data_IF_263727774471
#
_entry.id   IF_263727774471
#
_cell.length_a   1.000
_cell.length_b   1.000
_cell.length_c   1.000
_cell.angle_alpha   90.00
_cell.angle_beta   90.00
_cell.angle_gamma   90.00
#
_symmetry.space_group_name_H-M   'P 1'
#
loop_
_entity.id
_entity.type
_entity.pdbx_description
1 polymer ?
#
# COMPACT_ATOMS: atom_id res chain seq x y z
N UNK A 1 36.83 2.57 12.13
CA UNK A 1 35.52 2.53 12.69
C UNK A 1 34.72 3.77 11.97
N UNK A 2 34.33 3.46 10.43
CA UNK A 2 33.30 4.08 9.97
C UNK A 2 31.95 4.91 10.36
N UNK A 3 31.96 6.07 11.10
CA UNK A 3 30.47 6.30 11.26
C UNK A 3 29.79 6.16 10.14
N UNK A 4 28.35 5.33 10.75
CA UNK A 4 27.30 5.09 10.03
C UNK A 4 26.06 6.71 9.65
N UNK A 5 27.02 7.98 10.54
CA UNK A 5 25.94 9.16 10.18
C UNK A 5 25.97 9.28 8.76
N UNK A 6 26.46 9.21 7.88
CA UNK A 6 26.28 9.68 6.39
C UNK A 6 25.38 9.23 5.37
N UNK A 7 24.34 8.04 5.87
CA UNK A 7 23.02 7.56 5.61
C UNK A 7 21.89 7.87 6.47
N UNK A 8 22.39 8.63 7.54
CA UNK A 8 21.07 9.34 8.20
C UNK A 8 20.30 10.18 7.75
N UNK A 9 19.34 9.90 6.99
CA UNK A 9 17.74 10.62 6.74
C UNK A 9 17.85 12.08 8.03
N UNK A 10 18.00 12.96 7.91
CA UNK A 10 17.68 14.25 9.00
C UNK A 10 16.28 14.35 8.46
N UNK A 11 15.39 13.72 10.04
CA UNK A 11 13.92 14.05 9.64
C UNK A 11 13.60 14.99 10.35
N UNK A 12 12.86 15.65 10.00
CA UNK A 12 12.44 16.74 10.68
C UNK A 12 11.19 16.67 11.17
N UNK A 13 11.63 16.14 12.32
CA UNK A 13 10.50 16.59 13.46
C UNK A 13 9.74 15.53 14.23
N UNK A 14 10.51 13.80 14.47
CA UNK A 14 9.73 12.58 15.01
C UNK A 14 10.69 11.62 15.24
N UNK A 15 11.00 10.96 16.56
CA UNK A 15 11.13 9.96 17.07
C UNK A 15 11.55 9.40 15.65
N UNK A 16 11.96 8.79 14.92
CA UNK A 16 11.82 8.15 13.76
C UNK A 16 11.58 6.09 14.79
N UNK A 17 11.43 5.03 14.49
CA UNK A 17 10.80 3.94 14.95
C UNK A 17 11.51 2.89 14.40
N UNK A 18 12.80 2.88 14.50
CA UNK A 18 13.76 2.13 13.68
C UNK A 18 13.48 0.74 13.53
N UNK A 19 13.15 0.01 14.65
CA UNK A 19 12.38 -1.54 14.38
C UNK A 19 11.54 -1.97 13.60
N UNK A 20 10.24 -0.26 13.46
CA UNK A 20 9.16 -0.51 12.90
C UNK A 20 9.40 -0.73 11.25
N UNK A 21 10.26 0.30 10.99
CA UNK A 21 11.27 0.10 9.80
C UNK A 21 11.52 -1.07 9.13
N UNK A 22 12.22 -2.04 10.09
CA UNK A 22 13.01 -3.02 9.56
C UNK A 22 11.62 -3.99 9.72
N UNK A 23 10.96 -4.21 10.48
CA UNK A 23 9.78 -5.04 9.73
C UNK A 23 9.05 -4.89 8.83
N UNK A 24 9.03 -3.81 8.36
CA UNK A 24 8.28 -3.50 6.89
C UNK A 24 9.60 -3.97 6.00
N UNK A 25 10.63 -3.51 5.80
CA UNK A 25 11.70 -4.28 5.37
C UNK A 25 11.85 -5.28 5.05
N UNK A 26 11.45 -6.14 6.09
CA UNK A 26 11.60 -7.78 6.49
C UNK A 26 10.06 -8.23 5.61
N UNK A 27 9.03 -7.35 5.51
CA UNK A 27 7.66 -7.89 4.83
C UNK A 27 7.59 -7.44 3.55
N UNK A 28 8.32 -6.85 2.78
CA UNK A 28 9.14 -6.67 1.50
C UNK A 28 9.65 -7.49 0.97
N UNK A 29 10.74 -8.08 1.65
CA UNK A 29 11.61 -9.24 1.25
C UNK A 29 10.63 -10.32 0.83
N UNK A 30 10.03 -10.36 1.67
CA UNK A 30 8.62 -11.77 1.80
C UNK A 30 8.34 -12.05 0.58
N UNK A 31 7.58 -10.59 0.38
CA UNK A 31 6.45 -10.23 -1.12
C UNK A 31 7.92 -9.98 -2.28
N UNK A 32 8.87 -10.02 -2.28
CA UNK A 32 9.84 -9.92 -3.15
C UNK A 32 10.47 -11.10 -3.33
N UNK A 33 10.64 -12.45 -2.62
CA UNK A 33 10.87 -13.53 -2.82
C UNK A 33 9.46 -14.04 -3.09
N UNK A 34 8.15 -14.05 -2.88
CA UNK A 34 7.22 -14.72 -3.63
C UNK A 34 6.97 -14.52 -5.26
N UNK A 35 7.33 -13.37 -5.28
CA UNK A 35 7.50 -12.69 -6.84
C UNK A 35 8.68 -13.12 -7.85
N UNK A 36 9.82 -13.68 -7.19
CA UNK A 36 10.68 -13.84 -7.28
C UNK A 36 10.47 -15.60 -7.52
N UNK A 37 9.84 -16.15 -6.94
CA UNK A 37 10.06 -17.59 -7.13
C UNK A 37 8.49 -17.63 -7.99
N UNK A 38 7.71 -16.84 -8.21
CA UNK A 38 6.71 -17.57 -9.29
C UNK A 38 6.87 -17.15 -10.29
N UNK A 39 8.14 -16.05 -10.82
CA UNK A 39 8.59 -15.44 -12.03
C UNK A 39 9.58 -16.56 -12.43
N UNK A 40 10.35 -17.50 -11.86
CA UNK A 40 10.99 -18.64 -12.07
C UNK A 40 10.09 -19.87 -12.28
N UNK A 41 9.15 -20.08 -11.58
CA UNK A 41 8.14 -21.35 -11.24
C UNK A 41 7.47 -21.36 -12.69
N UNK A 42 7.05 -20.03 -13.30
CA UNK A 42 5.89 -19.71 -14.78
C UNK A 42 6.78 -20.18 -15.65
N UNK A 43 8.43 -19.62 -15.38
CA UNK A 43 9.44 -20.33 -17.04
C UNK A 43 9.64 -21.42 -16.49
N UNK A 44 9.40 -22.16 -15.63
CA UNK A 44 10.59 -23.72 -15.40
C UNK A 44 9.34 -24.57 -14.91
N UNK A 45 8.65 -25.95 -15.58
CA UNK A 45 8.40 -26.80 -15.18
C UNK A 45 8.65 -27.64 -14.22
N UNK A 46 10.02 -27.90 -14.28
CA UNK A 46 11.06 -28.56 -13.33
C UNK A 46 10.76 -27.86 -11.96
N UNK A 47 10.85 -26.63 -11.94
CA UNK A 47 10.87 -25.75 -10.56
C UNK A 47 9.45 -26.04 -10.16
N UNK A 48 8.62 -25.69 -11.03
CA UNK A 48 6.88 -25.74 -10.50
C UNK A 48 6.49 -27.53 -9.76
N UNK A 49 7.19 -28.22 -10.28
CA UNK A 49 6.94 -29.65 -9.60
C UNK A 49 7.52 -29.45 -8.24
N UNK A 50 8.90 -29.27 -7.70
CA UNK A 50 9.84 -29.91 -7.19
C UNK A 50 9.15 -28.43 -5.67
N UNK A 51 8.72 -27.05 -6.08
CA UNK A 51 8.84 -26.55 -4.91
C UNK A 51 7.71 -25.83 -4.24
N UNK A 52 6.33 -27.32 -4.60
CA UNK A 52 5.35 -27.23 -3.81
C UNK A 52 4.98 -27.43 -2.52
N UNK A 53 5.91 -27.98 -1.97
CA UNK A 53 6.28 -28.39 -0.75
C UNK A 53 6.17 -27.23 0.19
N UNK A 54 6.64 -26.31 0.48
CA UNK A 54 6.73 -24.99 0.88
C UNK A 54 5.89 -24.00 0.31
N UNK A 55 4.43 -23.55 0.99
CA UNK A 55 3.89 -23.17 0.80
C UNK A 55 4.04 -21.45 0.75
N UNK A 56 5.22 -20.92 0.00
CA UNK A 56 6.09 -19.95 0.07
C UNK A 56 4.55 -18.40 -0.46
N UNK A 57 3.33 -19.17 -1.00
CA UNK A 57 2.61 -18.22 -1.51
C UNK A 57 2.13 -17.46 0.18
N UNK A 58 1.70 -18.37 1.34
CA UNK A 58 1.64 -18.28 2.24
C UNK A 58 2.31 -17.06 2.86
N UNK A 59 3.74 -17.33 2.95
CA UNK A 59 4.42 -16.23 3.49
C UNK A 59 4.77 -14.81 3.12
N UNK A 60 4.49 -15.14 1.38
CA UNK A 60 4.44 -13.55 1.00
C UNK A 60 3.02 -12.79 1.05
N UNK A 61 1.96 -13.42 1.14
CA UNK A 61 0.45 -12.74 1.50
C UNK A 61 0.49 -12.75 2.83
N UNK A 62 1.12 -13.27 3.81
CA UNK A 62 1.11 -12.64 5.19
C UNK A 62 2.04 -11.48 5.38
N UNK A 63 3.16 -11.29 4.65
CA UNK A 63 3.86 -10.22 4.48
C UNK A 63 3.32 -9.10 3.80
N UNK A 64 2.37 -8.92 3.19
CA UNK A 64 1.26 -8.02 2.75
C UNK A 64 0.21 -7.45 3.84
N UNK A 65 -0.24 -8.09 4.41
CA UNK A 65 -1.33 -8.16 5.56
C UNK A 65 -0.01 -7.60 7.55
N UNK A 66 1.15 -7.56 7.32
CA UNK A 66 1.17 -7.53 8.24
C UNK A 66 2.25 -5.92 7.49
N UNK A 67 2.93 -5.72 6.66
CA UNK A 67 3.05 -4.25 5.97
C UNK A 67 2.10 -3.54 5.91
N UNK A 68 0.84 -3.60 5.40
CA UNK A 68 -0.49 -3.08 5.65
C UNK A 68 -0.89 -2.68 7.19
N UNK A 69 -0.78 -3.52 7.97
CA UNK A 69 -1.30 -3.56 9.48
C UNK A 69 -0.27 -2.76 10.11
N UNK A 70 1.15 -2.97 9.70
CA UNK A 70 2.12 -2.10 10.62
C UNK A 70 1.83 -0.29 10.30
N UNK A 71 1.82 -0.54 8.27
CA UNK A 71 2.01 0.86 7.49
C UNK A 71 0.33 1.63 8.41
N UNK A 72 -0.51 1.32 8.37
CA UNK A 72 -2.18 1.55 8.98
C UNK A 72 -1.45 2.73 10.39
N UNK A 73 -0.51 1.52 11.18
CA UNK A 73 -0.68 2.11 12.89
C UNK A 73 0.27 3.02 12.44
N UNK A 74 1.23 3.22 11.47
CA UNK A 74 2.76 4.71 11.54
C UNK A 74 1.45 5.41 11.01
N UNK A 75 0.88 5.63 9.69
CA UNK A 75 -0.15 6.42 9.13
C UNK A 75 -1.29 7.33 10.36
N UNK A 76 -1.64 6.73 11.08
CA UNK A 76 -2.36 6.70 12.05
C UNK A 76 -1.61 7.90 13.36
N UNK A 77 -0.54 7.25 13.69
CA UNK A 77 0.44 7.79 14.71
C UNK A 77 0.06 8.92 15.48
N UNK A 78 0.45 9.69 14.66
CA UNK A 78 0.37 11.49 14.60
C UNK A 78 -1.01 11.71 15.23
N UNK A 79 -2.35 11.45 15.03
CA UNK A 79 -3.15 11.38 15.14
C UNK A 79 -3.13 10.98 16.43
N UNK A 80 -3.72 9.89 16.77
CA UNK A 80 -3.26 9.11 17.83
C UNK A 80 -2.69 10.21 19.06
N UNK A 81 -1.35 10.55 18.97
CA UNK A 81 -0.51 11.23 19.19
C UNK A 81 -1.52 12.79 20.38
N UNK A 82 -2.01 13.04 19.02
CA UNK A 82 -2.35 14.62 19.19
C UNK A 82 -3.81 14.06 19.80
N UNK A 83 -4.46 13.33 19.67
CA UNK A 83 -6.51 13.09 20.36
C UNK A 83 -6.10 12.10 21.71
N UNK A 84 -5.27 11.51 21.94
CA UNK A 84 -5.03 10.68 22.83
C UNK A 84 -4.26 11.10 24.00
N UNK A 85 -2.91 11.39 23.27
CA UNK A 85 -1.83 11.88 24.54
C UNK A 85 -1.79 13.28 24.46
N UNK A 86 -2.63 14.12 23.92
CA UNK A 86 -2.86 15.28 23.99
C UNK A 86 -1.46 16.23 23.64
N UNK A 87 -0.52 15.30 22.91
CA UNK A 87 0.86 16.03 22.02
C UNK A 87 0.59 16.27 20.92
N UNK A 88 1.33 17.70 20.59
CA UNK A 88 1.22 18.28 19.34
C UNK A 88 -0.06 18.38 18.61
N UNK A 89 -0.10 19.00 17.27
CA UNK A 89 -1.31 19.30 16.06
C UNK A 89 -0.50 18.85 15.15
N UNK A 90 -1.91 18.05 14.52
CA UNK A 90 -1.85 17.76 13.23
C UNK A 90 -2.57 18.78 12.12
N UNK A 91 -1.99 19.44 11.53
CA UNK A 91 -2.43 19.99 10.31
C UNK A 91 -2.46 18.85 9.23
N UNK A 92 -3.61 18.79 8.56
CA UNK A 92 -4.40 17.95 7.54
C UNK A 92 -3.75 18.37 6.81
N UNK A 93 -3.38 19.60 6.11
CA UNK A 93 -2.33 20.00 5.09
C UNK A 93 -1.12 19.27 5.27
N UNK A 94 -0.44 19.63 6.24
CA UNK A 94 1.00 18.99 6.23
C UNK A 94 1.08 17.79 5.98
N UNK A 95 0.21 17.05 6.78
CA UNK A 95 0.02 15.54 6.81
C UNK A 95 -0.03 14.97 5.79
N UNK A 96 -0.59 15.84 4.53
CA UNK A 96 -1.45 14.69 3.21
C UNK A 96 -0.07 15.49 2.63
N UNK A 97 1.12 16.53 2.76
CA UNK A 97 1.75 17.29 1.86
C UNK A 97 3.19 16.17 1.95
N UNK A 98 3.23 15.78 3.35
CA UNK A 98 4.23 15.23 3.64
C UNK A 98 4.38 13.55 3.43
N UNK A 99 3.48 12.93 2.89
CA UNK A 99 2.92 11.56 2.41
C UNK A 99 2.80 11.74 0.91
N UNK A 100 2.25 12.69 0.28
CA UNK A 100 2.62 12.80 -1.13
C UNK A 100 4.31 13.33 -1.46
N UNK A 101 4.67 14.36 -0.42
CA UNK A 101 6.10 14.43 -0.88
C UNK A 101 7.02 13.50 -1.10
N UNK A 102 6.71 12.30 -0.36
CA UNK A 102 7.44 11.19 -0.41
C UNK A 102 7.72 10.24 -0.84
N UNK A 103 6.29 9.80 -1.69
CA UNK A 103 6.16 8.74 -2.89
C UNK A 103 5.36 9.27 -4.13
N UNK A 104 4.86 10.39 -4.51
CA UNK A 104 4.79 10.55 -5.53
C UNK A 104 5.89 10.75 -6.74
N UNK A 105 7.28 11.48 -6.18
CA UNK A 105 8.30 11.87 -7.03
C UNK A 105 8.32 10.26 -7.35
N UNK A 106 9.35 9.24 -6.54
CA UNK A 106 9.54 7.73 -6.89
C UNK A 106 8.31 7.14 -7.59
N UNK A 107 7.56 6.97 -7.47
CA UNK A 107 6.09 6.60 -8.32
C UNK A 107 5.99 7.46 -9.64
N UNK A 108 5.76 8.76 -9.68
CA UNK A 108 5.67 9.04 -11.15
C UNK A 108 6.44 8.83 -12.07
N UNK A 109 7.83 8.61 -11.29
CA UNK A 109 9.28 8.57 -12.45
C UNK A 109 9.07 7.04 -12.80
N UNK A 110 8.88 5.91 -11.89
CA UNK A 110 8.35 5.10 -11.85
C UNK A 110 7.49 4.45 -12.84
N UNK A 111 6.29 4.98 -13.07
CA UNK A 111 5.13 5.16 -14.02
C UNK A 111 5.62 5.45 -15.36
N UNK A 112 6.00 6.70 -15.40
CA UNK A 112 6.21 6.96 -16.85
C UNK A 112 7.30 6.26 -17.37
N UNK A 113 8.34 6.21 -17.00
CA UNK A 113 9.34 4.99 -17.57
C UNK A 113 9.00 3.72 -17.92
N UNK A 114 8.48 2.76 -17.08
CA UNK A 114 7.48 1.92 -17.75
C UNK A 114 6.63 2.09 -18.43
N UNK A 115 5.84 2.97 -18.42
CA UNK A 115 4.66 3.38 -19.99
C UNK A 115 5.71 3.71 -21.01
N UNK A 116 6.80 4.27 -21.39
CA UNK A 116 7.57 5.03 -21.99
C UNK A 116 8.04 3.49 -22.45
N UNK A 117 8.80 2.91 -21.96
CA UNK A 117 10.01 1.32 -22.12
C UNK A 117 8.86 0.44 -22.95
N UNK A 118 7.56 -0.16 -22.69
CA UNK A 118 6.57 -0.74 -22.81
C UNK A 118 5.67 0.06 -24.25
N UNK A 119 5.45 0.91 -24.71
CA UNK A 119 5.32 1.61 -25.66
C UNK A 119 6.16 1.94 -26.81
N UNK A 120 6.92 2.86 -26.19
CA UNK A 120 7.94 3.61 -27.19
C UNK A 120 9.50 2.69 -27.74
N UNK A 121 9.70 1.64 -26.65
CA UNK A 121 11.12 0.84 -27.02
C UNK A 121 10.71 -0.31 -27.34
N UNK A 122 10.22 -1.27 -25.93
CA UNK A 122 9.48 -2.60 -26.35
C UNK A 122 8.81 -2.82 -27.36
N UNK A 123 8.47 -1.84 -27.74
CA UNK A 123 7.03 -2.33 -28.24
C UNK A 123 5.86 -3.58 -27.69
N UNK A 124 5.49 -3.82 -26.80
CA UNK A 124 5.00 -5.20 -25.93
C UNK A 124 3.69 -4.72 -25.61
N UNK A 125 3.37 -2.89 -26.13
CA UNK A 125 1.68 -2.56 -25.96
C UNK A 125 1.65 -1.63 -26.91
N UNK A 126 0.36 -1.06 -27.55
CA UNK A 126 0.37 -0.10 -28.23
C UNK A 126 -0.32 1.01 -27.51
N UNK A 127 0.17 2.15 -27.74
CA UNK A 127 -0.64 3.39 -27.13
C UNK A 127 -1.67 3.35 -26.22
N UNK A 128 -2.67 3.19 -27.50
CA UNK A 128 -4.25 3.47 -27.64
C UNK A 128 -4.41 2.08 -26.05
N UNK A 129 -4.08 1.18 -26.43
CA UNK A 129 -4.39 0.19 -25.11
C UNK A 129 -3.60 0.51 -23.76
N UNK A 130 -2.49 0.59 -24.09
CA UNK A 130 -1.97 0.96 -22.28
C UNK A 130 -2.25 2.57 -21.78
N UNK A 131 -2.57 3.47 -22.61
CA UNK A 131 -3.01 4.90 -22.34
C UNK A 131 -4.12 5.10 -21.06
N UNK A 132 -5.23 4.29 -21.44
CA UNK A 132 -5.93 4.31 -20.23
C UNK A 132 -6.25 3.83 -19.14
N UNK A 133 -4.82 3.20 -18.98
CA UNK A 133 -4.60 2.02 -17.74
C UNK A 133 -3.55 3.01 -17.13
N UNK A 134 -2.35 3.67 -17.92
CA UNK A 134 -1.82 4.75 -17.10
C UNK A 134 -2.34 5.78 -16.22
N UNK A 135 -3.76 6.61 -17.16
CA UNK A 135 -4.20 7.33 -16.49
C UNK A 135 -4.83 6.81 -15.44
N UNK A 136 -5.34 5.69 -15.56
CA UNK A 136 -5.80 4.86 -14.09
C UNK A 136 -5.12 5.02 -12.80
N UNK A 137 -3.92 4.17 -13.46
CA UNK A 137 -2.70 4.28 -12.35
C UNK A 137 -2.17 6.13 -12.01
N UNK A 138 -2.37 6.82 -13.08
CA UNK A 138 -1.70 8.16 -12.16
C UNK A 138 -2.51 8.26 -11.06
N UNK A 139 -3.88 8.30 -11.05
CA UNK A 139 -4.90 8.62 -10.30
C UNK A 139 -5.09 7.74 -9.08
N UNK A 140 -4.16 6.44 -9.41
CA UNK A 140 -4.56 5.56 -8.08
C UNK A 140 -5.94 4.81 -7.91
N UNK A 141 -6.75 4.54 -8.99
CA UNK A 141 -7.92 4.56 -9.36
C UNK A 141 -7.98 3.54 -10.44
N UNK A 142 -6.90 2.42 -10.79
CA UNK A 142 -7.04 1.51 -11.51
C UNK A 142 -7.62 -0.22 -11.17
N UNK A 143 -7.04 0.26 -9.99
CA UNK A 143 -8.26 -0.87 -8.91
C UNK A 143 -9.87 -0.45 -8.95
N UNK A 144 -10.07 0.48 -8.83
CA UNK A 144 -11.46 1.03 -8.92
C UNK A 144 -12.14 0.81 -10.28
N UNK A 145 -11.52 1.01 -11.85
CA UNK A 145 -12.11 1.46 -13.18
C UNK A 145 -11.58 -0.29 -13.67
N UNK A 146 -10.96 -0.64 -13.13
CA UNK A 146 -10.82 -2.14 -14.05
C UNK A 146 -10.75 -3.47 -13.12
N UNK A 147 -10.98 -3.11 -11.87
CA UNK A 147 -10.92 -4.11 -11.02
C UNK A 147 -10.21 -5.28 -10.95
N UNK A 148 -8.76 -5.15 -11.57
CA UNK A 148 -7.62 -5.46 -11.34
C UNK A 148 -6.39 -4.81 -11.32
N UNK A 149 -4.90 -5.50 -11.37
CA UNK A 149 -3.95 -4.98 -10.93
C UNK A 149 -3.14 -3.99 -12.12
N UNK A 150 -2.47 -3.02 -12.08
CA UNK A 150 -2.20 -1.91 -13.13
C UNK A 150 -1.56 -2.85 -14.65
N UNK A 151 -2.20 -2.65 -15.27
CA UNK A 151 -1.51 -3.30 -16.95
C UNK A 151 0.12 -3.05 -17.18
N UNK A 152 0.42 -1.81 -16.82
CA UNK A 152 1.84 -1.43 -16.55
C UNK A 152 2.81 -2.28 -15.36
N UNK A 153 2.00 -2.36 -14.29
CA UNK A 153 3.09 -3.06 -13.09
C UNK A 153 1.94 -3.37 -12.51
N UNK A 154 1.47 -4.85 -12.52
CA UNK A 154 0.49 -5.19 -11.19
C UNK A 154 0.84 -4.83 -10.20
N UNK A 155 1.79 -4.35 -9.74
CA UNK A 155 2.57 -4.50 -8.34
C UNK A 155 2.05 -2.72 -7.75
N UNK A 156 1.58 -2.19 -8.25
CA UNK A 156 0.76 -0.83 -7.95
C UNK A 156 -0.32 -0.97 -6.96
N UNK A 157 -0.85 -2.00 -7.11
CA UNK A 157 -2.07 -1.92 -6.40
C UNK A 157 -1.75 -1.79 -5.22
N UNK A 158 -0.59 -2.12 -4.08
CA UNK A 158 -0.30 -2.15 -2.92
C UNK A 158 -0.24 -0.11 -2.33
N UNK A 159 0.14 0.57 -3.52
CA UNK A 159 0.18 1.81 -3.35
C UNK A 159 -0.83 2.79 -3.30
N UNK A 160 -2.40 2.09 -4.28
CA UNK A 160 -3.45 2.67 -4.34
C UNK A 160 -4.48 2.24 -2.61
N UNK A 161 -3.76 1.28 -2.32
CA UNK A 161 -4.08 1.06 -0.81
C UNK A 161 -3.55 2.15 0.11
N UNK A 162 -2.62 2.02 -0.29
CA UNK A 162 -1.61 3.34 0.90
C UNK A 162 -2.35 4.77 1.06
N UNK A 163 -2.99 4.73 -0.23
CA UNK A 163 -3.28 6.23 -0.22
C UNK A 163 -4.78 5.79 0.01
N UNK A 164 -5.03 4.74 -0.03
CA UNK A 164 -6.79 4.63 0.89
C UNK A 164 -6.81 4.77 2.44
N UNK A 165 -5.22 4.37 3.21
CA UNK A 165 -4.53 4.35 4.08
C UNK A 165 -5.00 5.90 4.04
N UNK A 166 -4.47 6.73 4.04
CA UNK A 166 -3.82 8.48 3.51
C UNK A 166 -4.85 9.17 4.17
N UNK A 167 -6.52 8.90 3.33
CA UNK A 167 -7.74 9.51 3.16
C UNK A 167 -8.23 9.15 4.63
N UNK A 168 -8.38 7.52 4.73
CA UNK A 168 -9.25 6.86 5.81
C UNK A 168 -8.68 7.71 7.02
N UNK A 169 -7.13 7.36 7.24
CA UNK A 169 -6.56 8.09 8.74
C UNK A 169 -7.16 9.16 9.47
N UNK A 170 -7.12 10.68 9.08
CA UNK A 170 -8.08 11.24 9.31
C UNK A 170 -9.57 11.23 9.14
N UNK A 171 -10.40 10.36 8.95
CA UNK A 171 -11.57 10.04 9.08
C UNK A 171 -11.63 9.40 9.94
N UNK A 172 -10.92 8.56 10.27
CA UNK A 172 -11.25 7.40 11.47
C UNK A 172 -10.45 8.58 12.68
N UNK A 173 -9.64 9.54 12.65
CA UNK A 173 -9.09 10.63 13.74
C UNK A 173 -10.37 11.40 14.10
N UNK A 174 -11.16 11.95 13.07
CA UNK A 174 -12.68 12.38 13.45
C UNK A 174 -13.47 11.58 14.35
N UNK A 175 -13.84 10.55 13.88
CA UNK A 175 -14.45 9.47 14.19
C UNK A 175 -14.37 9.07 15.71
N UNK A 176 -13.21 8.83 16.10
CA UNK A 176 -12.90 8.93 17.28
C UNK A 176 -12.70 9.46 18.20
N UNK A 177 -12.84 11.02 17.66
CA UNK A 177 -13.34 12.20 18.67
C UNK A 177 -14.58 12.44 18.90
N UNK A 178 -15.36 11.79 17.78
CA UNK A 178 -16.86 11.74 17.79
C UNK A 178 -17.19 11.29 19.57
N UNK A 179 -18.94 11.67 20.01
CA UNK A 179 -19.19 11.26 21.02
C UNK A 179 -19.39 9.58 20.88
N UNK A 180 -19.84 9.64 21.95
CA UNK A 180 -19.78 7.86 22.28
C UNK A 180 -20.88 7.17 21.77
N UNK A 181 -21.97 7.53 21.21
CA UNK A 181 -23.15 7.39 20.57
C UNK A 181 -22.70 6.69 18.91
N UNK A 182 -22.12 7.90 18.98
CA UNK A 182 -22.07 8.06 16.91
C UNK A 182 -20.92 7.92 17.23
N UNK A 183 -19.84 7.38 17.55
CA UNK A 183 -18.70 6.69 17.45
C UNK A 183 -19.59 5.17 17.17
N UNK A 184 -20.56 4.44 18.15
CA UNK A 184 -20.68 2.69 18.42
C UNK A 184 -21.66 3.25 17.34
N UNK A 185 -22.33 3.86 17.01
CA UNK A 185 -23.35 3.90 15.68
C UNK A 185 -22.46 3.29 14.34
N UNK A 186 -21.24 4.50 13.98
CA UNK A 186 -20.79 4.43 12.96
C UNK A 186 -19.86 3.34 13.36
N UNK A 187 -19.06 2.25 13.82
CA UNK A 187 -18.88 1.23 13.91
C UNK A 187 -19.29 -0.02 13.68
N UNK A 188 -20.39 0.53 14.14
CA UNK A 188 -21.68 -1.20 14.34
C UNK A 188 -22.13 -0.97 12.51
N UNK A 189 -22.17 0.39 11.57
CA UNK A 189 -22.59 0.47 10.75
C UNK A 189 -21.42 -0.19 9.64
N UNK A 190 -20.33 0.42 10.02
CA UNK A 190 -19.31 -0.06 9.19
C UNK A 190 -18.82 -1.82 9.38
N UNK A 191 -19.22 -2.24 10.81
CA UNK A 191 -19.26 -3.64 10.50
C UNK A 191 -20.39 -4.78 10.40
N UNK A 192 -21.63 -4.15 10.33
CA UNK A 192 -22.82 -4.18 9.79
C UNK A 192 -22.31 -4.36 7.96
N UNK A 193 -22.22 -3.08 7.63
CA UNK A 193 -21.55 -2.90 6.07
C UNK A 193 -20.85 -4.26 5.79
N UNK A 194 -19.57 -4.08 6.34
CA UNK A 194 -18.73 -5.49 6.05
C UNK A 194 -19.07 -6.66 6.09
N UNK A 195 -20.05 -7.28 7.17
CA UNK A 195 -20.63 -8.42 7.00
C UNK A 195 -21.58 -8.26 5.95
N UNK A 196 -22.38 -7.60 4.86
CA UNK A 196 -23.07 -7.40 3.90
C UNK A 196 -22.15 -7.36 2.49
N UNK A 197 -21.46 -7.09 2.91
CA UNK A 197 -20.43 -6.92 1.43
C UNK A 197 -19.82 -8.08 1.30
N UNK A 198 -20.14 -9.08 2.05
CA UNK A 198 -19.35 -10.89 1.34
C UNK A 198 -20.58 -10.99 0.75
N UNK A 199 -21.29 -11.09 0.39
CA UNK A 199 -22.31 -11.25 -0.46
C UNK A 199 -22.36 -10.98 -1.66
N UNK A 200 -21.76 -9.61 -2.23
CA UNK A 200 -21.65 -9.08 -3.72
C UNK A 200 -19.73 -9.38 -3.57
N UNK A 201 -20.06 -10.28 -4.60
CA UNK A 201 -18.82 -10.43 -5.17
C UNK A 201 -17.84 -9.50 -5.59
N UNK A 202 -17.11 -8.53 -4.83
CA UNK A 202 -16.09 -7.88 -5.51
C UNK A 202 -14.90 -8.73 -5.32
N UNK A 203 -14.34 -8.55 -6.93
CA UNK A 203 -12.70 -9.31 -6.95
C UNK A 203 -12.15 -8.32 -6.59
N UNK A 204 -12.26 -7.71 -6.13
CA UNK A 204 -11.38 -5.76 -5.99
C UNK A 204 -10.21 -6.35 -4.90
N UNK A 205 -9.07 -6.28 -5.47
CA UNK A 205 -7.74 -6.12 -4.37
C UNK A 205 -8.15 -3.80 -3.77
N UNK A 206 -8.90 -4.34 -2.92
CA UNK A 206 -8.72 -2.82 -1.81
C UNK A 206 -8.77 -3.30 -0.77
N UNK A 207 -8.60 -2.08 0.31
CA UNK A 207 -8.43 -2.67 1.56
C UNK A 207 -9.40 -3.48 2.45
N UNK A 208 -10.47 -3.48 1.18
CA UNK A 208 -11.81 -4.07 1.67
C UNK A 208 -11.41 -5.87 1.37
N UNK A 209 -10.56 -6.79 0.48
CA UNK A 209 -10.09 -7.83 0.02
C UNK A 209 -9.09 -7.77 0.62
N UNK A 210 -8.57 -7.42 1.78
CA UNK A 210 -7.15 -7.67 2.55
C UNK A 210 -7.48 -7.45 3.93
N UNK A 211 -8.75 -7.19 4.53
CA UNK A 211 -8.93 -7.59 5.75
C UNK A 211 -10.12 -8.47 5.80
#
# INVERSE_FOLDING_TARGET
MYSLNLLQRVTAGGKKILYIDGLRFFCVITVFIEHFIDYYCDKNLFFAENYTVINYKYIGSTGIYLFFSISGFIIGLPFIRQYVYKQGTVSIKDYFIRRLTRLEPPYIILLISLFILQVFILHTKSFEVLFPHFLASLFYVHNIVYNEGSAINPVLWTLEIEIQFYILAPVFALLFKANKIVRRSCLFILIFFWNNINFIHFEFKSLLGYL
#
